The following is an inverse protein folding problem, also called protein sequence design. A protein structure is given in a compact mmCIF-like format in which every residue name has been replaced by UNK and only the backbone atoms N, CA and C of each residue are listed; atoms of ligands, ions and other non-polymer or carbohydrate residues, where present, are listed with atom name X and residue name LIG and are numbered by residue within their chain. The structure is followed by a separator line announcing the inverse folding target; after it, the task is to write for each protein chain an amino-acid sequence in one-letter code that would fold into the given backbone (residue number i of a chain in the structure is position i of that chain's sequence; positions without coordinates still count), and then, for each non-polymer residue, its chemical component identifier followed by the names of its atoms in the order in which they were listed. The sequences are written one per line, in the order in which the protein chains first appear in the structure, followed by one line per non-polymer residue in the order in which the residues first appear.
data_IF_524068650406
#
_entry.id   IF_524068650406
#
_cell.length_a   1.000
_cell.length_b   1.000
_cell.length_c   1.000
_cell.angle_alpha   90.00
_cell.angle_beta   90.00
_cell.angle_gamma   90.00
#
_symmetry.space_group_name_H-M   'P 1'
#
loop_
_entity.id
_entity.type
_entity.pdbx_description
1 polymer ?
#
# COMPACT_ATOMS: atom_id res chain seq x y z
N UNK A 1 9.88 -18.88 9.92
CA UNK A 1 8.94 -17.70 10.16
C UNK A 1 8.13 -16.91 8.78
N UNK A 2 7.09 -17.33 8.86
CA UNK A 2 5.98 -17.07 9.87
C UNK A 2 5.23 -18.63 10.31
N UNK A 3 4.82 -18.35 11.62
CA UNK A 3 4.22 -19.65 11.88
C UNK A 3 2.61 -19.10 12.58
N UNK A 4 1.89 -19.49 11.91
CA UNK A 4 0.14 -19.45 12.07
C UNK A 4 -0.68 -19.99 12.85
N UNK A 5 -0.26 -18.65 14.14
CA UNK A 5 -0.77 -18.96 15.64
C UNK A 5 -1.01 -17.51 16.25
N UNK A 6 -1.66 -16.65 15.56
CA UNK A 6 -2.23 -15.62 16.11
C UNK A 6 -3.72 -15.70 16.22
N UNK A 7 -4.24 -15.87 17.80
CA UNK A 7 -5.67 -15.63 17.75
C UNK A 7 -6.32 -14.37 17.27
N UNK A 8 -6.91 -14.22 16.75
CA UNK A 8 -8.33 -13.18 16.00
C UNK A 8 -8.59 -12.30 17.43
N UNK A 9 -7.78 -11.74 18.02
CA UNK A 9 -7.64 -9.92 18.31
C UNK A 9 -6.69 -9.34 19.04
N UNK A 10 -6.19 -8.62 18.01
CA UNK A 10 -6.55 -6.90 17.60
C UNK A 10 -6.43 -6.16 16.28
N UNK A 11 -7.32 -6.21 15.78
CA UNK A 11 -6.96 -5.77 14.45
C UNK A 11 -7.79 -4.04 15.42
N UNK A 12 -6.50 -3.23 14.97
CA UNK A 12 -6.33 -1.89 15.63
C UNK A 12 -5.96 -1.05 14.71
N UNK A 13 -6.66 -0.31 13.54
CA UNK A 13 -8.04 -0.11 13.03
C UNK A 13 -8.11 0.11 12.03
N UNK A 14 -8.07 -0.57 10.54
CA UNK A 14 -8.17 0.84 9.40
C UNK A 14 -9.35 1.47 8.94
N UNK A 15 -8.97 2.61 9.33
CA UNK A 15 -9.55 3.58 8.77
C UNK A 15 -8.48 4.54 8.78
N UNK A 16 -8.96 5.78 8.04
CA UNK A 16 -8.38 7.32 8.16
C UNK A 16 -8.50 8.64 7.34
N UNK A 17 -8.47 9.58 8.18
CA UNK A 17 -8.39 10.98 7.78
C UNK A 17 -7.33 11.58 7.26
N UNK A 18 -7.07 12.41 6.24
CA UNK A 18 -6.45 13.38 5.94
C UNK A 18 -6.75 15.09 5.93
N UNK A 19 -6.12 15.72 7.31
CA UNK A 19 -6.30 17.30 7.16
C UNK A 19 -5.65 18.14 6.16
N UNK A 20 -6.00 18.98 5.15
CA UNK A 20 -6.02 19.98 4.89
C UNK A 20 -5.34 20.93 6.15
N UNK A 21 -4.08 21.03 6.58
CA UNK A 21 -3.52 22.34 7.32
C UNK A 21 -3.42 23.35 6.65
N UNK A 22 -4.11 24.45 6.89
CA UNK A 22 -4.12 25.48 5.87
C UNK A 22 -2.65 26.07 6.75
N UNK A 23 -1.73 26.09 5.54
CA UNK A 23 -0.07 26.50 6.33
C UNK A 23 0.60 25.92 6.31
N UNK A 24 0.93 24.54 5.58
CA UNK A 24 1.88 24.02 5.37
C UNK A 24 2.78 25.24 4.70
N UNK A 25 4.23 25.14 5.38
CA UNK A 25 5.21 25.73 5.02
C UNK A 25 6.24 24.24 5.18
N UNK A 26 6.91 24.24 4.58
CA UNK A 26 8.13 23.39 5.03
C UNK A 26 9.02 23.46 5.36
N UNK A 27 9.09 23.89 6.76
CA UNK A 27 10.01 24.21 7.64
C UNK A 27 10.08 24.09 8.96
N UNK A 28 9.85 23.33 9.36
CA UNK A 28 10.48 22.66 10.97
C UNK A 28 8.81 22.58 11.95
N UNK A 29 7.74 21.88 10.80
CA UNK A 29 6.46 21.59 11.46
C UNK A 29 6.89 19.92 12.45
N UNK A 30 6.07 20.25 13.38
CA UNK A 30 5.27 19.05 14.12
C UNK A 30 5.18 17.86 13.05
N UNK A 31 5.40 16.53 13.81
CA UNK A 31 4.66 15.32 13.13
C UNK A 31 2.98 15.29 13.06
N UNK A 32 2.81 15.35 11.87
CA UNK A 32 1.41 15.19 11.42
C UNK A 32 1.23 13.70 12.61
N UNK A 33 0.45 13.98 13.03
CA UNK A 33 -0.69 13.10 14.13
C UNK A 33 -1.58 12.58 13.22
N UNK A 34 -1.89 11.39 12.38
CA UNK A 34 -2.50 10.78 12.03
C UNK A 34 -3.79 10.33 12.94
N UNK A 35 -4.59 11.15 12.95
CA UNK A 35 -6.01 10.47 13.70
C UNK A 35 -6.89 9.58 13.05
N UNK A 36 -6.59 8.59 13.38
CA UNK A 36 -7.18 6.78 13.00
C UNK A 36 -8.73 6.92 13.15
N UNK A 37 -9.51 6.69 12.82
CA UNK A 37 -10.73 6.27 13.17
C UNK A 37 -11.00 4.75 14.00
N UNK A 38 -11.33 4.53 14.67
CA UNK A 38 -11.70 3.47 15.52
C UNK A 38 -12.65 2.63 14.20
N UNK A 39 -12.83 1.18 14.52
CA UNK A 39 -13.21 0.54 13.94
C UNK A 39 -15.09 0.86 14.07
N UNK A 40 -15.86 0.27 12.94
CA UNK A 40 -16.69 1.16 12.92
C UNK A 40 -17.14 2.30 12.86
N UNK A 41 -16.34 3.45 12.79
CA UNK A 41 -16.62 4.92 12.81
C UNK A 41 -15.76 5.10 11.40
N UNK A 42 -16.59 6.06 10.54
CA UNK A 42 -16.00 6.47 9.72
C UNK A 42 -15.27 8.17 9.72
N UNK A 43 -14.65 9.25 8.87
CA UNK A 43 -14.52 10.00 8.94
C UNK A 43 -15.44 11.08 8.62
N UNK A 44 -16.30 12.36 9.18
CA UNK A 44 -17.46 13.62 8.53
C UNK A 44 -16.74 14.27 9.22
N UNK A 45 -16.38 15.02 8.43
CA UNK A 45 -16.59 16.67 8.72
C UNK A 45 -14.78 16.63 10.04
N UNK A 46 -14.16 15.97 9.55
CA UNK A 46 -12.94 15.87 10.34
C UNK A 46 -13.07 15.37 12.05
N UNK A 47 -14.00 14.74 11.79
CA UNK A 47 -14.34 14.19 13.27
C UNK A 47 -14.98 12.34 12.67
N UNK A 48 -14.27 11.87 13.83
CA UNK A 48 -14.76 10.39 13.64
C UNK A 48 -15.87 10.31 14.16
N UNK A 49 -16.89 9.69 13.47
CA UNK A 49 -18.43 9.47 13.68
C UNK A 49 -18.81 7.99 13.56
N UNK A 50 -19.53 7.38 14.34
CA UNK A 50 -19.75 5.74 14.70
C UNK A 50 -20.54 5.59 12.98
N UNK A 51 -20.14 4.63 12.49
CA UNK A 51 -21.03 4.10 11.38
C UNK A 51 -22.36 2.95 11.47
N UNK A 52 -23.28 3.48 11.23
CA UNK A 52 -24.23 2.73 11.05
C UNK A 52 -24.38 1.24 10.25
N UNK A 53 -23.47 1.23 9.20
CA UNK A 53 -23.47 0.44 8.31
C UNK A 53 -21.90 0.38 7.61
N UNK A 54 -21.95 -0.28 6.62
CA UNK A 54 -20.83 0.00 5.49
C UNK A 54 -20.85 1.10 4.88
N UNK A 55 -20.05 1.81 4.78
CA UNK A 55 -19.87 3.62 4.18
C UNK A 55 -19.09 3.83 2.78
N UNK A 56 -19.33 4.35 2.10
CA UNK A 56 -18.64 4.41 0.68
C UNK A 56 -17.60 6.04 1.63
N UNK A 57 -16.28 5.66 1.12
CA UNK A 57 -15.11 6.64 1.55
C UNK A 57 -14.26 6.40 0.17
N UNK A 58 -13.79 8.01 -0.13
CA UNK A 58 -12.57 8.40 -0.76
C UNK A 58 -11.60 9.33 -0.33
N UNK A 59 -10.60 7.63 -0.52
CA UNK A 59 -9.00 8.62 -0.24
C UNK A 59 -8.14 8.60 -1.11
N UNK A 60 -6.78 9.14 -1.03
CA UNK A 60 -5.74 8.53 -1.38
C UNK A 60 -4.94 7.39 -1.06
N UNK A 61 -4.54 6.54 -1.91
CA UNK A 61 -3.78 5.66 -1.34
C UNK A 61 -2.38 5.67 -2.26
N UNK A 62 -1.34 4.36 -2.22
CA UNK A 62 0.05 5.06 -2.90
C UNK A 62 0.05 3.68 -3.08
N UNK A 63 1.30 3.27 -4.02
CA UNK A 63 2.07 2.36 -4.63
C UNK A 63 3.87 2.62 -4.76
N UNK A 64 4.54 1.57 -4.29
CA UNK A 64 6.11 1.85 -4.89
C UNK A 64 6.15 1.36 -6.18
N UNK A 65 6.22 1.43 -7.42
CA UNK A 65 6.62 0.63 -8.67
C UNK A 65 8.06 1.06 -9.50
N UNK A 66 8.11 0.25 -10.33
CA UNK A 66 9.50 0.53 -11.36
C UNK A 66 8.30 1.07 -12.48
N UNK A 67 8.32 1.80 -13.12
CA UNK A 67 8.11 2.71 -14.56
C UNK A 67 6.19 2.33 -14.37
N UNK A 68 5.69 3.92 -14.91
CA UNK A 68 4.81 3.79 -14.67
C UNK A 68 4.13 3.47 -15.91
N UNK A 69 3.32 2.27 -16.28
CA UNK A 69 2.29 2.18 -17.69
C UNK A 69 0.81 2.49 -17.18
N UNK A 70 0.76 3.38 -18.59
CA UNK A 70 -0.89 4.10 -18.55
C UNK A 70 -2.15 3.21 -18.78
N UNK A 71 -1.51 2.03 -19.16
CA UNK A 71 -2.52 0.75 -19.53
C UNK A 71 -2.60 -0.10 -18.76
N UNK A 72 -1.87 0.36 -17.56
CA UNK A 72 -2.00 -0.61 -16.68
C UNK A 72 -3.29 -0.86 -16.51
N UNK A 73 -4.01 -2.48 -16.34
CA UNK A 73 -5.36 -2.59 -15.20
C UNK A 73 -4.81 -2.63 -13.70
N UNK A 74 -5.29 -1.95 -12.80
CA UNK A 74 -5.02 -1.91 -11.52
C UNK A 74 -5.51 -3.25 -10.82
N UNK A 75 -5.10 -4.03 -11.06
CA UNK A 75 -6.26 -5.23 -10.10
C UNK A 75 -5.07 -6.32 -9.48
N UNK A 76 -6.00 -6.57 -8.09
CA UNK A 76 -4.98 -7.76 -7.27
C UNK A 76 -3.70 -6.98 -7.06
N UNK A 77 -3.99 -5.89 -6.12
CA UNK A 77 -2.89 -4.53 -6.21
C UNK A 77 -2.90 -4.36 -4.22
N UNK A 78 -1.69 -3.94 -4.12
CA UNK A 78 -1.57 -3.86 -2.39
C UNK A 78 -1.09 -2.62 -2.75
N UNK A 79 -1.45 -1.45 -2.05
CA UNK A 79 -1.40 -0.15 -2.06
C UNK A 79 -1.70 0.37 -0.52
N UNK A 80 -1.18 1.14 -0.07
CA UNK A 80 -0.81 1.93 0.95
C UNK A 80 -0.95 3.00 1.36
N UNK A 81 -1.40 3.67 2.74
CA UNK A 81 -1.18 5.42 3.51
C UNK A 81 0.22 5.64 2.80
N UNK A 82 0.37 7.24 2.52
CA UNK A 82 1.37 7.58 2.82
C UNK A 82 2.44 7.09 3.82
N UNK A 83 2.21 6.90 5.08
CA UNK A 83 3.14 6.21 6.21
C UNK A 83 3.38 4.82 5.51
N UNK A 84 2.20 4.07 4.74
CA UNK A 84 2.72 2.47 4.89
C UNK A 84 3.59 2.20 3.68
N UNK A 85 3.40 3.08 2.91
CA UNK A 85 4.83 3.15 1.61
C UNK A 85 5.88 3.27 1.44
N UNK A 86 6.00 4.51 2.88
CA UNK A 86 7.16 4.91 2.79
C UNK A 86 7.78 3.91 4.13
N UNK A 87 7.02 3.49 4.63
CA UNK A 87 7.32 2.39 5.55
C UNK A 87 7.88 1.34 4.84
N UNK A 88 7.40 1.08 3.59
CA UNK A 88 7.79 0.12 2.69
C UNK A 88 9.08 0.07 2.04
N UNK A 89 9.02 1.07 1.30
CA UNK A 89 10.30 1.63 0.78
C UNK A 89 11.46 1.54 1.90
N UNK A 90 11.21 2.11 2.91
CA UNK A 90 12.59 2.52 3.82
C UNK A 90 13.18 1.11 4.05
N UNK A 91 12.00 0.35 4.64
CA UNK A 91 12.35 -1.04 5.03
C UNK A 91 12.78 -2.28 4.23
N UNK A 92 12.21 -1.96 2.77
CA UNK A 92 12.19 -3.01 2.07
C UNK A 92 13.34 -2.41 0.23
N UNK A 93 12.95 -1.32 -0.01
CA UNK A 93 13.47 -0.79 -1.04
C UNK A 93 14.58 -0.39 -1.25
N UNK A 94 14.82 0.89 -0.51
CA UNK A 94 16.20 1.00 -0.54
C UNK A 94 17.36 0.88 0.82
N UNK A 95 16.75 0.00 1.67
CA UNK A 95 17.91 -0.46 2.65
C UNK A 95 18.73 -1.21 1.86
N UNK A 96 19.91 -1.87 2.51
CA UNK A 96 21.35 -2.57 2.06
C UNK A 96 20.58 -3.75 1.18
N UNK A 97 19.79 -4.49 1.96
CA UNK A 97 19.14 -6.04 1.81
C UNK A 97 18.24 -5.88 0.73
N UNK A 98 17.41 -4.89 0.19
CA UNK A 98 16.85 -4.36 -0.73
C UNK A 98 17.44 -3.81 -2.29
N UNK A 99 18.40 -3.26 -2.29
CA UNK A 99 19.35 -3.00 -3.24
C UNK A 99 19.68 -4.95 -4.12
N UNK A 100 20.09 -4.46 -5.60
CA UNK A 100 19.55 -5.58 -6.71
C UNK A 100 20.48 -5.18 -7.66
N UNK A 101 20.92 -6.14 -8.12
CA UNK A 101 22.08 -5.88 -9.17
C UNK A 101 20.70 -6.60 -10.57
N UNK A 102 20.68 -5.73 -11.54
CA UNK A 102 20.28 -5.83 -12.83
C UNK A 102 21.13 -4.90 -14.23
N UNK A 103 21.44 -6.11 -14.94
CA UNK A 103 22.20 -6.02 -16.06
C UNK A 103 23.45 -5.01 -15.32
N UNK A 104 24.33 -5.65 -14.59
CA UNK A 104 25.26 -5.65 -13.58
C UNK A 104 25.43 -4.43 -13.30
N UNK A 105 24.47 -3.27 -13.05
CA UNK A 105 24.13 -2.06 -12.32
C UNK A 105 23.69 -2.23 -11.06
N UNK A 106 23.31 -1.68 -10.05
CA UNK A 106 23.19 -1.74 -8.40
C UNK A 106 22.21 -0.66 -8.93
N UNK A 107 20.48 -1.25 -8.14
CA UNK A 107 19.35 -0.60 -8.54
C UNK A 107 18.94 -1.01 -7.17
N UNK A 108 17.38 0.20 -6.51
CA UNK A 108 16.66 -0.20 -5.67
C UNK A 108 16.07 -1.69 -5.92
N UNK A 109 15.46 -2.58 -5.03
CA UNK A 109 14.42 -3.28 -5.10
C UNK A 109 13.45 -3.26 -6.02
N UNK A 110 13.24 -4.77 -6.89
CA UNK A 110 12.56 -4.47 -8.44
C UNK A 110 12.83 -2.83 -9.17
N UNK A 111 13.88 -2.52 -9.33
CA UNK A 111 14.12 -0.97 -9.71
C UNK A 111 12.76 -0.25 -9.78
N UNK A 112 12.57 0.33 -8.45
CA UNK A 112 11.06 1.05 -7.84
C UNK A 112 11.73 2.42 -8.11
N UNK A 113 11.44 3.24 -8.41
CA UNK A 113 12.06 4.42 -8.99
C UNK A 113 10.71 5.32 -8.61
N UNK A 114 9.57 5.47 -8.18
CA UNK A 114 8.31 5.75 -7.90
C UNK A 114 7.08 6.30 -7.07
N UNK A 115 6.51 6.75 -6.08
CA UNK A 115 5.46 6.29 -6.09
C UNK A 115 4.36 7.11 -6.58
N UNK A 116 3.48 6.08 -6.66
CA UNK A 116 2.42 6.27 -7.61
C UNK A 116 0.93 6.71 -6.98
N UNK A 117 0.23 7.51 -6.85
CA UNK A 117 -0.32 7.92 -5.96
C UNK A 117 -1.75 7.32 -6.65
N UNK A 118 -3.09 7.18 -6.34
CA UNK A 118 -4.23 6.41 -6.81
C UNK A 118 -5.16 7.37 -5.68
N UNK A 119 -6.26 7.78 -6.13
CA UNK A 119 -7.50 8.20 -5.57
C UNK A 119 -8.63 6.37 -5.65
N UNK A 120 -8.77 6.72 -4.63
CA UNK A 120 -9.64 5.13 -4.47
C UNK A 120 -11.09 5.32 -3.65
N UNK A 121 -11.93 4.78 -4.11
CA UNK A 121 -13.41 4.78 -3.73
C UNK A 121 -13.35 3.60 -3.16
N UNK A 122 -14.13 3.13 -1.38
CA UNK A 122 -14.42 2.29 -1.41
C UNK A 122 -15.76 1.96 -1.03
N UNK A 123 -16.46 0.70 -0.82
CA UNK A 123 -17.86 0.48 -0.34
C UNK A 123 -17.56 -0.95 0.01
N UNK A 124 -17.37 -1.64 1.15
CA UNK A 124 -17.17 -2.30 1.35
C UNK A 124 -18.39 -3.00 1.66
N UNK A 125 -18.41 -4.79 1.45
CA UNK A 125 -19.92 -5.40 1.74
C UNK A 125 -20.78 -5.29 2.74
N UNK A 126 -21.94 -5.37 3.12
CA UNK A 126 -23.19 -5.64 4.06
C UNK A 126 -22.65 -6.88 4.95
N UNK A 127 -22.26 -7.92 4.52
CA UNK A 127 -21.88 -9.21 4.91
C UNK A 127 -20.49 -8.99 5.91
N UNK A 128 -19.89 -8.39 5.39
CA UNK A 128 -18.29 -7.69 6.39
C UNK A 128 -18.86 -6.79 7.42
N UNK A 129 -19.90 -6.20 7.50
CA UNK A 129 -20.02 -5.05 8.11
C UNK A 129 -20.52 -6.09 9.46
N UNK A 130 -21.86 -6.63 8.99
CA UNK A 130 -22.90 -7.88 9.82
C UNK A 130 -21.89 -8.64 10.49
N UNK A 131 -20.75 -9.46 10.09
CA UNK A 131 -19.59 -10.28 11.03
C UNK A 131 -19.28 -9.76 11.83
N UNK A 132 -18.35 -8.32 11.41
CA UNK A 132 -17.35 -7.81 11.85
C UNK A 132 -17.17 -6.43 12.40
N UNK A 133 -18.26 -5.45 12.36
CA UNK A 133 -18.52 -4.24 12.48
C UNK A 133 -17.62 -3.09 12.13
N UNK A 134 -16.85 -3.66 10.76
CA UNK A 134 -15.83 -2.95 9.73
C UNK A 134 -16.11 -2.70 8.89
N UNK A 135 -15.09 -1.49 7.84
CA UNK A 135 -15.46 -1.32 7.23
C UNK A 135 -14.66 -1.55 5.88
N UNK A 136 -13.16 -2.37 6.68
CA UNK A 136 -12.20 -2.57 6.15
C UNK A 136 -12.09 -4.55 6.23
N UNK A 137 -11.92 -5.44 5.42
CA UNK A 137 -11.65 -6.65 5.40
C UNK A 137 -10.15 -7.07 6.17
N UNK A 138 -10.16 -8.20 5.83
CA UNK A 138 -8.88 -8.83 5.95
C UNK A 138 -7.69 -8.63 5.00
N UNK A 139 -6.39 -7.74 5.54
CA UNK A 139 -5.69 -7.41 4.23
C UNK A 139 -4.85 -8.91 3.59
N UNK A 140 -5.52 -8.69 2.15
CA UNK A 140 -4.69 -10.47 1.76
C UNK A 140 -3.42 -9.62 0.57
N UNK A 141 -2.27 -9.99 1.07
CA UNK A 141 -0.90 -10.13 -0.02
C UNK A 141 -1.53 -10.63 -1.49
N UNK A 142 -1.26 -9.62 -1.95
CA UNK A 142 -0.93 -9.60 -3.80
C UNK A 142 0.22 -9.77 -4.32
N UNK A 143 0.91 -11.02 -5.01
CA UNK A 143 2.28 -10.88 -5.69
C UNK A 143 2.01 -11.35 -6.89
N UNK A 144 2.65 -10.84 -8.26
CA UNK A 144 2.47 -11.38 -9.53
C UNK A 144 0.77 -11.43 -9.98
N UNK A 145 -0.49 -10.60 -9.00
CA UNK A 145 -1.48 -10.47 -9.60
C UNK A 145 -2.24 -11.61 -9.12
N UNK A 146 -1.87 -12.92 -8.11
CA UNK A 146 -2.11 -13.85 -7.00
C UNK A 146 -2.13 -12.90 -5.64
N UNK A 147 -3.03 -13.38 -4.78
CA UNK A 147 -3.43 -13.48 -3.61
C UNK A 147 -2.70 -14.78 -2.95
N UNK A 148 -1.52 -14.36 -2.11
CA UNK A 148 -0.61 -15.34 -1.64
C UNK A 148 -0.54 -15.29 -0.12
N UNK A 149 -2.05 -14.71 0.43
CA UNK A 149 -1.95 -14.94 1.52
C UNK A 149 -2.81 -16.34 2.17
N UNK A 150 -1.68 -16.81 3.38
CA UNK A 150 -2.10 -18.21 3.53
C UNK A 150 -1.86 -19.50 2.73
N UNK A 151 -0.80 -19.27 2.19
CA UNK A 151 0.24 -20.50 1.74
C UNK A 151 0.24 -21.50 2.57
N UNK A 152 0.15 -23.25 2.07
CA UNK A 152 0.03 -23.03 0.24
C UNK A 152 -1.16 -23.28 0.27
N UNK A 153 -2.19 -23.11 0.78
CA UNK A 153 -3.88 -23.20 0.51
C UNK A 153 -4.63 -22.08 0.47
N UNK A 154 -3.50 -21.01 -0.34
CA UNK A 154 -3.89 -19.77 -0.10
C UNK A 154 -5.44 -19.83 -1.18
N UNK A 155 -5.55 -20.03 -2.27
CA UNK A 155 -6.29 -20.15 -2.95
C UNK A 155 -7.97 -20.13 -2.36
N UNK A 156 -8.09 -21.60 -1.67
CA UNK A 156 -9.38 -21.73 -1.30
C UNK A 156 -9.70 -21.30 -0.35
N UNK A 157 -8.17 -20.55 1.04
CA UNK A 157 -8.91 -19.75 2.03
C UNK A 157 -9.16 -18.34 1.42
N UNK A 158 -8.89 -17.69 0.92
CA UNK A 158 -9.23 -16.33 -0.35
C UNK A 158 -10.37 -16.71 -0.59
N UNK A 159 -10.99 -17.56 -1.70
CA UNK A 159 -12.32 -17.70 -2.14
C UNK A 159 -12.97 -18.25 -1.17
N UNK A 160 -12.82 -18.72 -0.10
CA UNK A 160 -13.86 -18.62 1.36
C UNK A 160 -14.26 -17.65 1.98
N UNK A 161 -12.99 -16.79 2.31
CA UNK A 161 -13.36 -15.13 2.25
C UNK A 161 -14.02 -14.76 1.42
N UNK A 162 -13.99 -14.21 -0.17
CA UNK A 162 -14.40 -13.81 -0.98
C UNK A 162 -15.65 -14.46 -1.09
N UNK A 163 -16.47 -15.61 -1.14
CA UNK A 163 -17.31 -16.19 -1.15
C UNK A 163 -18.66 -15.44 0.00
N UNK A 164 -18.18 -15.69 0.99
CA UNK A 164 -18.73 -15.19 2.25
C UNK A 164 -18.81 -13.71 1.97
N UNK A 165 -17.82 -12.83 2.38
CA UNK A 165 -18.23 -11.33 2.28
C UNK A 165 -17.92 -10.69 0.99
N UNK A 166 -18.22 -11.37 -0.21
CA UNK A 166 -17.43 -10.16 -1.07
C UNK A 166 -16.59 -10.03 -1.68
N UNK A 167 -15.56 -9.96 -2.47
CA UNK A 167 -14.03 -8.92 -2.94
C UNK A 167 -13.46 -7.76 -2.39
N UNK A 168 -13.98 -7.92 -0.99
CA UNK A 168 -13.34 -6.79 0.54
C UNK A 168 -12.46 -6.52 0.28
N UNK A 169 -12.38 -4.88 0.23
CA UNK A 169 -11.02 -4.54 0.55
C UNK A 169 -10.74 -4.49 1.74
N UNK A 170 -9.31 -5.30 1.78
CA UNK A 170 -8.66 -5.81 3.02
C UNK A 170 -7.90 -4.31 3.80
N UNK A 171 -7.48 -4.57 4.61
CA UNK A 171 -6.07 -3.65 5.40
C UNK A 171 -5.71 -4.00 6.59
N UNK A 172 -4.54 -3.97 7.13
CA UNK A 172 -3.36 -4.21 7.90
C UNK A 172 -2.58 -3.06 8.18
N UNK A 173 -2.24 -2.48 9.50
CA UNK A 173 -1.53 -1.61 9.81
C UNK A 173 0.61 -2.24 9.50
N UNK A 174 1.28 -1.27 9.26
CA UNK A 174 2.45 -1.30 9.51
C UNK A 174 2.87 -2.07 10.40
N UNK A 175 3.84 -2.51 10.85
CA UNK A 175 4.23 -2.93 12.26
C UNK A 175 4.94 -2.10 12.91
N UNK A 176 4.57 -1.61 14.16
CA UNK A 176 4.75 -0.49 14.83
C UNK A 176 6.22 -0.71 15.74
N UNK A 177 7.08 0.42 16.26
CA UNK A 177 8.31 0.34 16.57
C UNK A 177 9.47 0.05 15.73
N UNK A 178 8.52 -0.71 14.36
CA UNK A 178 9.98 -0.99 13.17
C UNK A 178 10.45 -0.04 12.45
N UNK A 179 9.78 1.20 12.30
CA UNK A 179 10.42 2.03 11.95
C UNK A 179 9.34 3.84 12.08
N UNK A 180 9.56 5.07 11.87
CA UNK A 180 8.87 6.07 11.98
C UNK A 180 7.48 6.17 11.32
N UNK A 181 6.97 5.10 10.70
CA UNK A 181 6.05 5.73 10.40
C UNK A 181 4.66 5.08 11.14
N UNK A 182 4.49 4.97 12.09
CA UNK A 182 3.30 4.90 13.30
C UNK A 182 2.17 5.33 12.74
N UNK A 183 0.94 4.56 12.47
CA UNK A 183 -0.56 4.95 11.60
C UNK A 183 -0.36 4.50 10.47
N UNK A 184 0.73 3.93 9.99
CA UNK A 184 0.98 3.83 8.32
C UNK A 184 0.28 2.20 8.35
N UNK A 185 -0.26 2.20 7.09
CA UNK A 185 -1.15 0.73 6.71
C UNK A 185 -1.12 0.75 5.46
N UNK A 186 -1.47 -0.60 5.00
CA UNK A 186 -1.19 -1.59 3.69
C UNK A 186 -2.58 -1.81 3.57
N UNK A 187 -3.16 -1.61 2.17
CA UNK A 187 -4.77 -2.19 1.83
C UNK A 187 -4.46 -3.18 0.57
N UNK A 188 -5.22 -3.93 0.88
CA UNK A 188 -5.46 -5.24 -0.81
C UNK A 188 -6.99 -4.82 -1.41
N UNK A 189 -6.45 -4.66 -2.67
CA UNK A 189 -7.30 -4.61 -3.77
C UNK A 189 -7.50 -5.93 -4.54
N UNK A 190 -8.72 -6.81 -4.19
CA UNK A 190 -9.19 -7.60 -5.35
C UNK A 190 -9.94 -7.49 -6.46
N UNK A 191 -9.09 -7.92 -7.47
CA UNK A 191 -9.61 -7.83 -8.78
C UNK A 191 -9.88 -9.22 -9.58
N UNK A 192 -9.75 -9.28 -10.87
CA UNK A 192 -10.40 -10.37 -11.83
C UNK A 192 -9.62 -11.55 -11.14
N UNK A 193 -10.25 -12.97 -10.99
CA UNK A 193 -9.50 -13.86 -11.02
C UNK A 193 -8.24 -13.78 -9.66
N UNK A 194 -8.19 -13.38 -8.51
CA UNK A 194 -7.42 -13.29 -7.61
C UNK A 194 -6.65 -14.03 -7.62
N UNK A 195 -7.46 -15.33 -7.36
CA UNK A 195 -6.70 -16.57 -6.64
C UNK A 195 -5.63 -17.08 -8.13
N UNK A 196 -5.26 -16.80 -9.46
CA UNK A 196 -4.55 -17.42 -10.17
C UNK A 196 -3.13 -16.05 -10.70
N UNK A 197 -2.15 -16.25 -10.77
CA UNK A 197 -1.01 -15.09 -11.18
C UNK A 197 -1.37 -14.37 -12.64
N UNK A 198 -0.51 -13.54 -12.79
CA UNK A 198 -0.69 -13.02 -14.25
C UNK A 198 -0.22 -14.03 -15.45
N UNK A 199 0.86 -14.56 -14.63
CA UNK A 199 1.61 -15.61 -15.83
C UNK A 199 1.91 -16.77 -15.65
N UNK A 200 2.45 -17.56 -16.12
CA UNK A 200 2.74 -19.21 -15.42
C UNK A 200 4.39 -19.62 -15.24
N UNK A 201 4.71 -18.18 -15.49
CA UNK A 201 6.35 -18.52 -14.82
C UNK A 201 6.37 -17.43 -13.28
N UNK A 202 5.49 -16.77 -12.68
CA UNK A 202 4.85 -16.36 -11.63
C UNK A 202 6.11 -17.09 -10.41
N UNK A 203 6.58 -16.37 -9.93
CA UNK A 203 7.96 -17.31 -8.43
C UNK A 203 7.18 -17.61 -7.66
N UNK A 204 5.70 -17.37 -7.38
CA UNK A 204 4.81 -17.96 -6.20
C UNK A 204 4.24 -19.38 -6.58
N UNK A 205 4.74 -19.59 -8.02
CA UNK A 205 3.81 -20.64 -8.75
C UNK A 205 2.18 -20.58 -9.27
N UNK A 206 2.07 -21.47 -9.89
CA UNK A 206 0.60 -21.53 -9.98
C UNK A 206 0.26 -21.04 -12.18
N UNK A 207 -1.34 -21.61 -12.15
CA UNK A 207 -1.04 -21.59 -13.79
C UNK A 207 -1.78 -19.89 -13.69
N UNK A 208 -1.92 -19.17 -15.05
CA UNK A 208 -1.90 -17.95 -15.32
C UNK A 208 -3.27 -17.82 -15.37
N UNK A 209 -4.10 -16.56 -15.09
CA UNK A 209 -5.57 -16.29 -14.83
C UNK A 209 -6.53 -16.85 -16.10
N UNK A 210 -7.03 -17.74 -16.08
CA UNK A 210 -7.82 -18.26 -17.50
C UNK A 210 -9.05 -17.77 -17.73
N UNK A 211 -9.45 -17.23 -18.77
CA UNK A 211 -10.88 -17.25 -18.93
C UNK A 211 -11.85 -17.55 -18.02
N UNK A 212 -12.21 -19.01 -17.83
CA UNK A 212 -13.11 -19.33 -17.01
C UNK A 212 -13.23 -18.79 -15.64
N UNK A 213 -11.93 -18.62 -15.14
CA UNK A 213 -12.13 -17.92 -13.87
C UNK A 213 -12.37 -16.61 -13.59
N UNK A 214 -11.89 -15.70 -14.70
CA UNK A 214 -11.97 -14.37 -14.79
C UNK A 214 -13.86 -14.09 -14.62
N UNK A 215 -14.74 -15.06 -15.60
CA UNK A 215 -15.86 -15.18 -15.31
C UNK A 215 -16.68 -15.50 -14.46
N UNK A 216 -15.99 -16.68 -13.39
CA UNK A 216 -16.39 -16.71 -12.06
C UNK A 216 -16.03 -16.05 -11.48
N UNK A 217 -14.81 -14.98 -11.69
CA UNK A 217 -14.45 -13.95 -10.25
C UNK A 217 -14.21 -12.77 -11.07
N UNK A 218 -14.79 -12.16 -11.07
CA UNK A 218 -14.98 -10.63 -11.77
C UNK A 218 -14.13 -9.30 -11.03
N UNK A 219 -13.91 -10.22 -9.80
CA UNK A 219 -13.45 -8.55 -8.84
C UNK A 219 -14.42 -8.12 -7.67
N UNK A 220 -13.86 -7.00 -7.61
CA UNK A 220 -14.26 -5.66 -6.68
C UNK A 220 -14.67 -4.88 -7.43
N UNK A 221 -13.36 -4.61 -8.29
CA UNK A 221 -13.57 -3.14 -9.09
C UNK A 221 -15.03 -2.73 -10.03
N UNK A 222 -15.44 -1.55 -9.71
CA UNK A 222 -16.33 -1.30 -10.18
C UNK A 222 -16.46 0.53 -10.44
N UNK A 223 -17.34 0.95 -11.23
CA UNK A 223 -17.21 2.28 -11.96
C UNK A 223 -17.68 2.78 -10.16
N UNK A 224 -18.95 2.56 -9.96
CA UNK A 224 -19.87 3.00 -8.60
C UNK A 224 -19.56 2.05 -7.36
N UNK A 225 -18.97 1.92 -6.48
CA UNK A 225 -18.89 1.03 -6.08
C UNK A 225 -20.23 1.04 -4.61
N UNK A 226 -21.19 0.28 -4.59
CA UNK A 226 -22.14 -0.05 -3.86
C UNK A 226 -22.19 -0.92 -2.67
N UNK A 227 -21.79 -1.82 -2.68
CA UNK A 227 -21.12 -2.78 -1.59
C UNK A 227 -21.66 -4.16 -1.98
N UNK A 228 -22.27 -4.61 -3.01
CA UNK A 228 -22.49 -5.70 -3.86
C UNK A 228 -20.90 -6.72 -3.76
N UNK A 229 -21.24 -7.72 -3.79
CA UNK A 229 -19.70 -8.55 -3.52
C UNK A 229 -18.97 -8.49 -4.82
N UNK A 230 -19.05 -7.86 -5.76
CA UNK A 230 -18.23 -7.87 -7.30
C UNK A 230 -18.35 -6.04 -7.16
N UNK A 231 -18.81 -5.45 -6.59
CA UNK A 231 -18.61 -4.08 -6.61
C UNK A 231 -18.51 -3.24 -5.50
N UNK A 232 -16.99 -3.37 -5.12
CA UNK A 232 -16.77 -2.95 -3.45
C UNK A 232 -15.37 -1.84 -3.87
N UNK A 233 -14.95 -1.49 -4.85
CA UNK A 233 -13.64 -0.93 -5.00
C UNK A 233 -13.81 -0.10 -6.68
N UNK A 234 -13.27 1.30 -6.61
CA UNK A 234 -12.55 1.84 -7.33
C UNK A 234 -11.49 2.98 -7.55
N UNK A 235 -10.82 2.64 -8.37
CA UNK A 235 -9.27 3.67 -8.61
C UNK A 235 -9.28 4.79 -9.98
N UNK A 236 -8.75 5.47 -9.02
CA UNK A 236 -8.39 6.26 -10.44
C UNK A 236 -7.11 7.34 -9.91
N UNK A 237 -5.93 6.82 -11.00
CA UNK A 237 -4.73 7.36 -11.07
C UNK A 237 -4.61 9.07 -10.68
N UNK A 238 -4.03 9.20 -9.76
CA UNK A 238 -3.76 10.66 -9.53
C UNK A 238 -2.45 11.39 -9.39
N UNK A 239 -1.50 10.98 -9.97
CA UNK A 239 0.19 11.48 -10.61
C UNK A 239 0.49 10.39 -9.46
N UNK A 240 2.34 10.87 -9.59
CA UNK A 240 3.17 10.22 -8.86
C UNK A 240 4.17 11.03 -8.92
N UNK A 241 5.18 10.62 -8.21
CA UNK A 241 6.35 11.46 -7.22
C UNK A 241 7.65 10.39 -8.04
N UNK A 242 8.92 11.06 -8.05
CA UNK A 242 9.91 10.19 -8.29
C UNK A 242 10.44 10.14 -7.08
N UNK A 243 11.52 8.77 -7.20
CA UNK A 243 12.26 8.75 -5.50
C UNK A 243 12.91 9.75 -5.39
N UNK A 244 13.93 10.26 -6.50
CA UNK A 244 14.92 10.98 -6.99
C UNK A 244 14.39 12.24 -6.11
N UNK A 245 13.00 12.68 -6.64
CA UNK A 245 12.37 14.12 -6.38
C UNK A 245 12.35 13.88 -5.36
N UNK A 246 11.64 13.01 -4.82
CA UNK A 246 11.32 12.95 -2.92
C UNK A 246 12.43 12.67 -2.37
N UNK A 247 13.67 12.19 -2.59
CA UNK A 247 14.72 12.20 -2.03
C UNK A 247 15.59 13.30 -2.16
N UNK A 248 15.69 13.97 -2.93
CA UNK A 248 16.70 14.97 -3.63
C UNK A 248 18.16 14.29 -3.93
N UNK A 249 18.09 12.65 -4.22
CA UNK A 249 19.54 12.22 -4.52
C UNK A 249 19.38 11.31 -5.75
N UNK A 250 20.01 11.24 -6.65
CA UNK A 250 19.76 10.25 -7.75
C UNK A 250 20.43 9.03 -7.16
N UNK A 251 19.39 7.44 -7.57
CA UNK A 251 19.38 6.86 -7.07
C UNK A 251 20.76 5.88 -7.53
N UNK A 252 20.49 5.74 -9.22
CA UNK A 252 21.30 4.95 -9.59
C UNK A 252 22.76 5.45 -9.24
N UNK A 253 23.07 6.74 -9.25
CA UNK A 253 24.48 7.34 -9.16
C UNK A 253 24.81 7.19 -7.66
N UNK A 254 24.25 7.15 -7.09
CA UNK A 254 24.53 6.92 -5.30
C UNK A 254 25.40 5.42 -4.85
N UNK A 255 24.50 4.61 -6.42
CA UNK A 255 24.05 2.81 -5.99
C UNK A 255 25.70 2.79 -6.83
N UNK A 256 25.56 2.87 -7.97
CA UNK A 256 26.75 2.55 -9.06
C UNK A 256 27.93 3.39 -8.65
N UNK A 257 28.04 4.53 -7.75
CA UNK A 257 29.33 4.74 -6.89
C UNK A 257 30.07 3.97 -5.76
N UNK A 258 29.46 2.64 -5.43
CA UNK A 258 29.20 2.00 -3.77
C UNK A 258 28.73 2.83 -2.72
N UNK A 259 27.58 3.67 -2.60
CA UNK A 259 27.16 4.25 -1.94
C UNK A 259 26.02 3.17 -1.44
N UNK A 260 25.13 3.69 -0.83
CA UNK A 260 23.80 3.38 -0.10
C UNK A 260 22.97 4.54 0.29
N UNK A 261 21.20 4.32 -0.38
CA UNK A 261 20.50 5.35 -0.09
C UNK A 261 20.23 5.30 1.14
N UNK A 262 20.14 3.98 1.96
CA UNK A 262 19.97 3.81 3.84
C UNK A 262 21.00 2.74 4.13
N UNK A 263 21.81 2.88 5.25
CA UNK A 263 22.45 2.08 5.47
C UNK A 263 22.05 1.68 6.80
N UNK A 264 21.63 0.46 7.35
CA UNK A 264 20.32 0.26 8.48
C UNK A 264 22.10 0.63 9.90
N UNK A 265 23.22 0.22 9.32
CA UNK A 265 24.27 0.17 10.72
C UNK A 265 24.20 1.55 11.19
N UNK A 266 24.65 2.14 9.73
CA UNK A 266 24.70 3.75 10.22
C UNK A 266 23.66 4.36 10.78
N UNK A 267 22.61 3.94 10.16
CA UNK A 267 21.11 4.86 9.79
C UNK A 267 21.20 6.24 9.12
N UNK A 268 21.57 6.00 8.01
CA UNK A 268 22.41 7.22 7.53
C UNK A 268 22.57 6.37 5.52
N UNK A 269 22.83 7.67 5.03
CA UNK A 269 23.00 8.00 3.55
C UNK A 269 24.45 7.66 3.53
N UNK A 270 24.98 7.21 2.54
CA UNK A 270 26.78 6.65 2.16
C UNK A 270 26.96 7.31 1.20
N UNK A 271 27.92 7.18 0.52
CA UNK A 271 28.40 7.91 -1.08
C UNK A 271 27.89 8.71 -1.86
N UNK A 272 27.79 9.64 -1.04
CA UNK A 272 27.03 11.06 -1.71
C UNK A 272 25.30 10.70 -1.69
N UNK A 273 25.08 9.88 -1.43
CA UNK A 273 23.35 10.02 -0.48
C UNK A 273 23.41 11.20 0.44
N UNK A 274 22.07 11.21 0.99
CA UNK A 274 21.41 12.56 1.71
C UNK A 274 20.87 11.50 2.94
N UNK A 275 20.11 12.36 4.16
CA UNK A 275 20.12 11.31 5.17
C UNK A 275 18.23 11.76 5.09
N UNK A 276 18.11 11.70 4.13
CA UNK A 276 16.69 11.61 4.11
C UNK A 276 15.73 10.38 4.47
N UNK A 277 16.57 9.37 5.21
CA UNK A 277 16.04 7.95 5.29
C UNK A 277 16.37 7.90 6.83
N UNK A 278 17.55 8.50 7.16
CA UNK A 278 17.95 8.60 8.36
C UNK A 278 17.26 8.46 9.42
N UNK A 279 17.45 7.99 10.64
CA UNK A 279 16.95 8.36 12.18
C UNK A 279 16.25 7.62 12.64
N UNK A 280 15.47 6.60 11.44
CA UNK A 280 14.03 5.96 11.12
C UNK A 280 13.22 6.54 11.31
N UNK A 281 13.29 7.92 10.89
CA UNK A 281 12.19 8.87 10.65
C UNK A 281 11.81 10.00 9.84
N UNK A 282 10.68 10.22 9.37
CA UNK A 282 10.72 11.57 8.08
C UNK A 282 11.32 12.36 8.76
N UNK A 283 12.42 12.64 8.56
CA UNK A 283 12.39 14.58 8.27
C UNK A 283 12.82 15.38 7.15
N UNK A 284 11.31 15.36 7.27
CA UNK A 284 10.74 16.04 5.80
C UNK A 284 11.42 17.72 5.67
N UNK A 285 12.24 17.95 6.52
CA UNK A 285 13.11 18.98 6.58
C UNK A 285 14.83 19.28 5.74
N UNK A 286 15.11 17.80 5.49
CA UNK A 286 15.61 17.27 4.24
C UNK A 286 15.29 17.12 2.84
N UNK A 287 13.91 17.06 2.78
CA UNK A 287 13.35 17.47 1.27
C UNK A 287 12.78 18.59 1.20
N UNK A 288 14.04 19.62 0.41
CA UNK A 288 13.49 21.10 -0.34
C UNK A 288 11.78 21.48 -0.46
N UNK A 289 11.67 22.06 0.13
CA UNK A 289 10.55 22.95 0.35
C UNK A 289 9.30 23.21 -0.88
N UNK A 290 8.74 21.60 -1.62
CA UNK A 290 8.59 21.71 -2.78
C UNK A 290 7.72 20.40 -2.49
N UNK A 291 8.23 19.16 -2.25
CA UNK A 291 7.75 17.56 -3.01
C UNK A 291 6.44 16.90 -2.69
N UNK A 292 5.43 17.81 -1.95
CA UNK A 292 4.28 17.75 -1.83
C UNK A 292 3.41 17.84 -2.52
N UNK A 293 3.55 19.28 -3.76
CA UNK A 293 2.59 19.94 -4.35
C UNK A 293 2.92 19.07 -5.48
N UNK A 294 2.06 18.09 -5.83
CA UNK A 294 1.99 17.38 -7.18
C UNK A 294 0.94 17.61 -8.07
N UNK A 295 1.32 18.89 -8.53
CA UNK A 295 0.90 19.15 -10.00
C UNK A 295 1.53 18.64 -11.19
N UNK A 296 1.41 17.85 -11.27
CA UNK A 296 0.93 17.39 -13.30
C UNK A 296 0.40 15.94 -13.30
#
# INVERSE_FOLDING_TARGET
ALSGTEPWVRSTYCQTWYRKVPGFSPTGGKSVVYKQCEKGSVPQAGKCVKADGPASMTFYQYSAQSKYDPDRHWENMDMASLGGVLFYLHNEVVGNNGEQLVDGKRTTKFSIDRIVRFKVTVHNTDALWKQFRSQFGQFIQFDYGQATFGMPNHVKKCNDIWTKFGFEVGCQPVPEGTSGYEGGYWTSYPGTCPSMPFTDDSPQGGAKKTAACKAQWQGGECPEPDGTPDCTWHVEPAGYVMLDELTGVNAEQVLNAGGHLYDEILDAGTGGANNFWARKKLDLNGAGQGVFGLQR
#
